data_IF_157340579753
#
_entry.id   IF_157340579753
#
_cell.length_a   1.000
_cell.length_b   1.000
_cell.length_c   1.000
_cell.angle_alpha   90.00
_cell.angle_beta   90.00
_cell.angle_gamma   90.00
#
_symmetry.space_group_name_H-M   'P 1'
#
loop_
_entity.id
_entity.type
_entity.pdbx_description
1 polymer ?
#
# COMPACT_ATOMS: atom_id res chain seq x y z
N UNK A 1 -1.46 6.58 7.70
CA UNK A 1 -1.00 7.70 7.37
C UNK A 1 -2.03 8.82 6.23
N UNK A 2 -2.04 9.81 6.52
CA UNK A 2 -2.84 10.66 6.18
C UNK A 2 -2.44 11.11 4.25
N UNK A 3 -3.39 10.62 3.53
CA UNK A 3 -2.80 10.88 2.25
C UNK A 3 -1.94 11.69 1.48
N UNK A 4 -2.66 13.22 2.08
CA UNK A 4 -1.87 14.46 1.87
C UNK A 4 -0.33 14.04 2.83
N UNK A 5 -0.14 13.31 3.38
CA UNK A 5 1.34 13.55 4.24
C UNK A 5 2.15 12.37 2.64
N UNK A 6 1.42 11.21 2.73
CA UNK A 6 2.03 10.61 1.88
C UNK A 6 2.34 11.05 0.39
N UNK A 7 1.74 12.24 -0.58
CA UNK A 7 1.71 12.64 -1.36
C UNK A 7 2.65 13.73 -1.07
N UNK A 8 2.83 14.41 0.06
CA UNK A 8 4.23 15.31 0.53
C UNK A 8 5.04 14.28 0.41
N UNK A 9 5.31 13.23 0.93
CA UNK A 9 6.58 12.51 1.05
C UNK A 9 7.05 11.85 -0.29
N UNK A 10 6.10 11.74 -1.15
CA UNK A 10 6.15 10.75 -2.63
C UNK A 10 6.84 12.48 -2.90
N UNK A 11 6.65 13.54 -3.17
CA UNK A 11 6.90 14.96 -3.95
C UNK A 11 8.49 14.85 -3.40
N UNK A 12 9.23 14.67 -2.33
CA UNK A 12 10.32 14.65 -2.03
C UNK A 12 10.94 13.48 -2.51
N UNK A 13 11.00 12.04 -2.91
CA UNK A 13 11.40 11.47 -3.36
C UNK A 13 11.31 11.48 -5.13
N UNK A 14 10.29 12.52 -5.43
CA UNK A 14 10.40 12.60 -6.86
C UNK A 14 11.51 13.94 -6.84
N UNK A 15 12.09 14.39 -6.05
CA UNK A 15 12.58 15.67 -6.59
C UNK A 15 13.81 15.10 -7.64
N UNK A 16 13.46 16.12 -8.89
CA UNK A 16 14.54 16.00 -9.73
C UNK A 16 14.00 16.59 -11.12
N UNK A 17 13.04 17.28 -10.94
CA UNK A 17 12.43 18.03 -12.30
C UNK A 17 11.26 17.12 -12.68
N UNK A 18 10.81 15.66 -12.05
CA UNK A 18 9.72 15.24 -12.57
C UNK A 18 8.73 15.76 -11.90
N UNK A 19 7.62 16.17 -12.45
CA UNK A 19 6.18 16.74 -12.49
C UNK A 19 5.70 15.49 -11.38
N UNK A 20 4.61 15.39 -10.36
CA UNK A 20 3.48 14.53 -9.90
C UNK A 20 2.55 14.22 -10.69
N UNK A 21 1.82 13.18 -11.36
CA UNK A 21 0.83 12.93 -12.04
C UNK A 21 -0.04 14.17 -11.17
N UNK A 22 -1.29 14.12 -11.76
CA UNK A 22 -2.59 14.67 -11.43
C UNK A 22 -3.16 13.80 -9.99
N UNK A 23 -4.33 14.24 -9.10
CA UNK A 23 -4.01 13.49 -8.37
C UNK A 23 -5.47 12.02 -8.64
N UNK A 24 -5.93 12.50 -9.82
CA UNK A 24 -6.67 11.03 -10.24
C UNK A 24 -5.70 10.15 -10.44
N UNK A 25 -4.91 10.28 -11.41
CA UNK A 25 -3.71 9.16 -11.55
C UNK A 25 -2.79 8.94 -10.38
N UNK A 26 -2.67 9.68 -9.77
CA UNK A 26 -2.18 9.35 -8.20
C UNK A 26 -2.99 8.28 -7.16
N UNK A 27 -4.20 8.94 -7.38
CA UNK A 27 -5.39 7.93 -6.50
C UNK A 27 -5.44 6.55 -7.36
N UNK A 28 -5.10 6.15 -8.43
CA UNK A 28 -4.93 5.20 -9.28
C UNK A 28 -3.42 4.34 -9.17
N UNK A 29 -2.63 5.14 -8.86
CA UNK A 29 -1.26 4.67 -8.49
C UNK A 29 -0.77 4.40 -7.16
N UNK A 30 -1.52 4.67 -6.67
CA UNK A 30 -1.22 4.58 -4.76
C UNK A 30 -2.07 3.07 -4.44
N UNK A 31 -3.35 3.14 -5.58
CA UNK A 31 -4.37 1.85 -5.34
C UNK A 31 -3.56 0.66 -5.86
N UNK A 32 -3.05 0.30 -6.94
CA UNK A 32 -2.49 -0.39 -7.65
C UNK A 32 -0.70 -0.80 -6.70
N UNK A 33 -0.31 0.40 -5.94
CA UNK A 33 0.10 0.28 -5.32
C UNK A 33 0.13 -0.72 -3.99
N UNK A 34 -1.20 -0.18 -3.07
CA UNK A 34 -1.52 -0.91 -2.42
C UNK A 34 -1.78 -2.66 -2.61
N UNK A 35 -2.44 -2.77 -3.63
CA UNK A 35 -2.82 -3.99 -4.38
C UNK A 35 -1.00 -4.78 -4.77
N UNK A 36 -0.61 -4.29 -5.27
CA UNK A 36 0.75 -5.01 -4.83
C UNK A 36 1.90 -5.56 -3.59
N UNK A 37 1.66 -4.58 -2.98
CA UNK A 37 1.97 -4.52 -1.36
C UNK A 37 1.19 -5.76 -0.78
N UNK A 38 -0.12 -5.64 -0.83
CA UNK A 38 -0.82 -6.71 -0.48
C UNK A 38 -0.73 -8.04 -1.12
N UNK A 39 -0.43 -8.11 -2.06
CA UNK A 39 0.17 -9.39 -2.84
C UNK A 39 1.40 -9.90 -1.98
N UNK A 40 1.72 -9.45 -1.66
CA UNK A 40 3.37 -9.64 -0.78
C UNK A 40 3.52 -9.91 0.51
N UNK A 41 2.57 -9.57 1.20
CA UNK A 41 2.43 -9.69 2.68
C UNK A 41 0.99 -10.17 3.06
N UNK A 42 0.40 -9.75 4.44
CA UNK A 42 -1.01 -10.08 4.86
C UNK A 42 -1.38 -8.94 5.80
N UNK A 43 -2.22 -7.42 4.97
CA UNK A 43 -1.74 -6.23 5.92
C UNK A 43 -3.16 -6.60 6.82
N UNK A 44 -3.13 -6.18 8.13
CA UNK A 44 -4.18 -6.18 9.10
C UNK A 44 -5.67 -5.22 9.01
N UNK A 45 -5.03 -4.35 7.65
CA UNK A 45 -6.25 -3.07 7.74
C UNK A 45 -6.93 -3.67 6.63
N UNK A 46 -6.75 -4.63 5.78
CA UNK A 46 -7.39 -5.04 4.61
C UNK A 46 -7.85 -6.56 5.14
N UNK A 47 -7.37 -7.26 6.09
CA UNK A 47 -7.88 -8.71 6.45
C UNK A 47 -9.50 -8.69 6.69
N UNK A 48 -10.48 -9.43 6.35
CA UNK A 48 -11.39 -9.69 6.69
C UNK A 48 -11.68 -10.78 6.74
N UNK A 49 -13.07 -11.35 7.39
CA UNK A 49 -13.07 -12.62 7.81
C UNK A 49 -14.35 -13.35 6.72
N UNK A 50 -14.12 -14.42 6.42
CA UNK A 50 -15.34 -14.70 5.08
C UNK A 50 -17.01 -14.62 5.73
N UNK A 51 -17.07 -13.89 6.78
CA UNK A 51 -18.58 -13.78 6.83
C UNK A 51 -18.98 -11.56 6.46
N UNK A 52 -17.88 -11.10 6.27
CA UNK A 52 -17.85 -9.78 5.53
C UNK A 52 -18.53 -9.69 4.30
N UNK A 53 -19.04 -8.65 4.17
CA UNK A 53 -19.74 -8.91 2.45
C UNK A 53 -18.54 -7.60 1.50
N UNK A 54 -17.42 -7.53 2.52
CA UNK A 54 -16.24 -6.73 1.20
C UNK A 54 -16.02 -7.49 0.29
N UNK A 55 -15.61 -6.62 -0.44
CA UNK A 55 -15.47 -7.36 -2.14
C UNK A 55 -13.63 -7.92 -2.08
N UNK A 56 -13.72 -9.45 -2.23
CA UNK A 56 -12.26 -10.23 -2.49
C UNK A 56 -11.92 -9.91 -3.14
N UNK A 57 -10.50 -9.71 -2.49
CA UNK A 57 -9.14 -9.06 -3.15
C UNK A 57 -8.28 -10.30 -3.64
N UNK A 58 -7.97 -11.21 -2.36
CA UNK A 58 -7.12 -12.43 -2.07
C UNK A 58 -7.72 -13.11 -1.25
N UNK A 59 -7.69 -14.70 -1.24
CA UNK A 59 -7.92 -15.30 -0.50
C UNK A 59 -6.89 -15.62 0.41
N UNK A 60 -6.85 -15.97 1.90
CA UNK A 60 -6.04 -16.30 2.80
C UNK A 60 -6.69 -17.36 3.64
N UNK A 61 -5.44 -17.80 4.03
CA UNK A 61 -5.94 -19.57 4.88
C UNK A 61 -6.58 -19.02 6.31
N UNK A 62 -7.34 -20.10 7.12
CA UNK A 62 -8.14 -19.79 8.21
C UNK A 62 -9.27 -19.46 7.72
N UNK A 63 -10.28 -19.63 6.63
CA UNK A 63 -11.36 -18.33 6.79
C UNK A 63 -11.32 -17.26 6.36
N UNK A 64 -10.30 -16.31 6.32
CA UNK A 64 -9.84 -14.86 6.11
C UNK A 64 -9.88 -14.68 4.43
N UNK A 65 -9.62 -13.26 4.47
CA UNK A 65 -9.20 -12.53 2.83
C UNK A 65 -8.64 -11.52 3.28
N UNK A 66 -7.99 -10.49 1.84
CA UNK A 66 -7.86 -9.31 1.92
C UNK A 66 -9.12 -8.84 0.67
N UNK A 67 -9.31 -7.85 1.47
CA UNK A 67 -10.43 -7.11 0.47
C UNK A 67 -9.65 -6.48 0.36
N UNK A 68 -10.29 -5.50 -1.61
CA UNK A 68 -10.25 -4.39 -1.79
C UNK A 68 -9.93 -3.66 -0.77
N UNK A 69 -8.52 -2.65 -1.12
CA UNK A 69 -8.84 -1.64 -0.35
C UNK A 69 -9.73 -0.01 -1.11
N UNK A 70 -9.88 1.02 -0.15
CA UNK A 70 -10.55 1.98 -0.72
C UNK A 70 -9.71 2.69 -1.78
N UNK A 71 -10.10 3.58 -2.62
CA UNK A 71 -9.47 4.37 -3.72
C UNK A 71 -8.91 5.83 -3.34
N UNK A 72 -7.86 5.86 -2.53
CA UNK A 72 -7.16 7.19 -1.81
C UNK A 72 -7.80 8.37 -2.51
N UNK A 73 -8.41 9.58 -1.86
CA UNK A 73 -9.21 10.82 -2.31
C UNK A 73 -7.60 11.37 -1.61
N UNK A 74 -6.70 12.45 -2.79
CA UNK A 74 -5.77 13.01 -2.37
C UNK A 74 -6.39 14.66 -2.64
N UNK A 75 -7.93 14.67 -2.54
CA UNK A 75 -8.36 16.06 -2.22
C UNK A 75 -9.15 15.69 -1.15
N UNK A 76 -8.91 14.90 -0.25
CA UNK A 76 -9.84 15.00 1.10
C UNK A 76 -8.39 15.25 2.07
N UNK A 77 -8.72 16.06 3.07
CA UNK A 77 -7.73 16.56 4.00
C UNK A 77 -7.39 15.62 5.38
N UNK A 78 -8.03 14.82 5.40
CA UNK A 78 -8.27 13.81 6.78
C UNK A 78 -8.52 12.07 6.17
N UNK A 79 -8.42 11.71 4.92
CA UNK A 79 -8.57 10.23 4.38
C UNK A 79 -7.08 10.05 4.79
N UNK A 80 -7.10 8.56 5.04
CA UNK A 80 -6.03 7.93 5.57
C UNK A 80 -5.89 6.65 4.41
N UNK A 81 -4.39 6.29 3.84
CA UNK A 81 -4.57 5.08 3.06
C UNK A 81 -4.84 3.63 3.84
N UNK A 82 -5.65 3.25 3.07
CA UNK A 82 -5.97 1.77 3.76
C UNK A 82 -5.25 0.87 3.46
N UNK A 83 -4.17 1.00 4.51
CA UNK A 83 -2.92 -0.10 4.60
C UNK A 83 -2.39 0.45 5.82
N UNK A 84 -2.03 -0.72 6.52
CA UNK A 84 -0.85 -0.60 8.21
C UNK A 84 0.06 0.31 7.83
N UNK A 85 0.43 0.96 9.07
CA UNK A 85 0.87 2.16 9.32
C UNK A 85 2.68 2.38 8.57
N UNK A 86 2.88 1.16 8.75
CA UNK A 86 4.31 0.54 8.48
C UNK A 86 4.60 0.63 7.19
N UNK A 87 3.08 -0.46 5.94
CA UNK A 87 3.45 -0.62 4.73
C UNK A 87 2.79 0.63 3.97
N UNK A 88 2.40 1.81 4.91
CA UNK A 88 2.63 3.03 3.62
C UNK A 88 3.66 3.32 2.70
N UNK A 89 5.08 3.14 3.55
CA UNK A 89 6.28 3.61 2.86
C UNK A 89 6.43 2.73 1.83
N UNK A 90 6.00 1.72 1.91
CA UNK A 90 6.40 0.20 1.02
C UNK A 90 5.56 0.82 -0.06
N UNK A 91 3.74 1.39 0.11
CA UNK A 91 3.41 1.87 -1.16
C UNK A 91 3.84 2.97 -1.66
N UNK A 92 4.45 3.92 -0.89
CA UNK A 92 5.01 5.24 -1.13
C UNK A 92 6.20 5.33 -2.55
N UNK A 93 6.63 3.89 -1.64
CA UNK A 93 8.49 3.96 -2.42
C UNK A 93 7.88 3.32 -3.68
N UNK A 94 6.71 2.25 -3.70
CA UNK A 94 6.60 1.60 -5.02
C UNK A 94 5.74 2.44 -6.20
N UNK A 95 5.25 3.50 -5.31
CA UNK A 95 4.43 4.63 -6.86
C UNK A 95 5.98 5.64 -6.85
N UNK A 96 7.13 6.08 -6.04
CA UNK A 96 8.35 6.57 -6.79
C UNK A 96 8.95 5.54 -7.60
N UNK A 97 8.95 4.60 -7.35
CA UNK A 97 9.27 3.30 -8.76
C UNK A 97 8.65 3.63 -9.67
N UNK A 98 7.02 3.96 -9.98
CA UNK A 98 6.12 3.95 -11.18
C UNK A 98 7.06 5.18 -11.65
N UNK A 99 6.88 6.31 -10.76
CA UNK A 99 6.89 7.47 -11.39
C UNK A 99 8.42 7.71 -11.81
N UNK A 100 9.33 7.65 -11.13
CA UNK A 100 10.85 7.64 -11.69
C UNK A 100 11.29 6.79 -12.25
N UNK A 101 10.79 5.72 -12.49
CA UNK A 101 11.74 4.44 -13.62
C UNK A 101 12.90 3.86 -12.75
N UNK A 102 12.71 4.24 -11.28
CA UNK A 102 14.35 4.13 -11.12
C UNK A 102 14.47 2.47 -9.80
N UNK A 103 14.87 1.61 -10.34
CA UNK A 103 14.84 0.13 -9.36
C UNK A 103 14.80 0.82 -7.94
N UNK A 104 15.81 1.72 -7.49
CA UNK A 104 16.40 1.76 -5.67
C UNK A 104 14.86 1.78 -5.50
N UNK A 105 13.86 2.80 -5.53
CA UNK A 105 12.43 2.87 -4.95
C UNK A 105 11.92 1.35 -4.70
N UNK A 106 11.99 0.83 -5.61
CA UNK A 106 11.57 -0.86 -5.69
C UNK A 106 12.23 -1.45 -4.26
N UNK A 107 13.38 -1.63 -4.37
CA UNK A 107 14.31 -2.17 -3.56
C UNK A 107 13.90 -1.85 -1.85
N UNK A 108 14.14 0.05 -1.51
CA UNK A 108 12.97 0.22 -0.63
C UNK A 108 11.99 -0.37 0.17
N UNK A 109 10.81 -0.63 -1.13
CA UNK A 109 9.71 -1.36 -1.22
C UNK A 109 9.66 -2.52 -0.81
N UNK A 110 10.46 -3.32 -1.28
CA UNK A 110 10.62 -4.96 -0.69
C UNK A 110 11.31 -5.00 0.35
N UNK A 111 12.25 -3.90 0.73
CA UNK A 111 12.84 -4.13 2.16
C UNK A 111 11.53 -3.81 3.28
N UNK A 112 10.98 -2.86 3.10
CA UNK A 112 10.24 -2.62 3.90
C UNK A 112 8.89 -4.13 3.99
N UNK A 113 8.51 -4.36 2.94
CA UNK A 113 7.95 -5.66 3.06
C UNK A 113 8.17 -6.58 3.82
N UNK A 114 9.80 -7.03 3.83
CA UNK A 114 10.23 -8.14 4.28
C UNK A 114 10.55 -7.38 5.79
N UNK A 115 10.87 -6.48 6.32
CA UNK A 115 10.88 -6.37 7.44
C UNK A 115 9.30 -6.06 8.32
N UNK A 116 8.41 -5.70 7.54
CA UNK A 116 7.03 -6.16 8.02
C UNK A 116 6.51 -7.56 8.18
N UNK A 117 6.60 -8.43 6.99
CA UNK A 117 6.86 -9.46 7.14
C UNK A 117 7.62 -10.43 8.53
N UNK A 118 8.80 -9.81 8.85
CA UNK A 118 9.75 -10.42 9.48
C UNK A 118 8.83 -10.24 11.27
N UNK A 119 8.69 -9.14 11.45
CA UNK A 119 8.12 -8.41 12.69
C UNK A 119 6.60 -8.65 13.33
N UNK A 120 5.86 -8.47 11.92
CA UNK A 120 4.34 -8.68 11.96
C UNK A 120 4.01 -9.51 11.01
N UNK A 121 4.65 -10.30 10.40
CA UNK A 121 3.84 -11.33 9.55
C UNK A 121 3.41 -12.21 10.66
N UNK A 122 2.08 -12.29 10.55
CA UNK A 122 1.20 -13.87 11.35
C UNK A 122 1.84 -14.98 10.87
N UNK A 123 2.19 -15.45 11.75
CA UNK A 123 2.20 -17.24 11.21
C UNK A 123 0.83 -17.61 12.02
N UNK A 124 0.01 -18.11 10.74
CA UNK A 124 -0.60 -18.80 11.13
C UNK A 124 -0.66 -20.36 11.24
N UNK A 125 -1.14 -20.69 12.96
CA UNK A 125 -0.61 -22.06 12.73
C UNK A 125 -1.33 -22.94 12.11
N UNK A 126 -0.97 -23.97 11.64
CA UNK A 126 -2.51 -24.68 10.81
C UNK A 126 -2.29 -25.86 12.46
N UNK A 127 -3.37 -25.53 12.57
CA UNK A 127 -4.48 -26.68 13.24
C UNK A 127 -5.13 -27.76 12.26
#
# INVERSE_FOLDING_TARGET
>A
MLVKNAKEILAFKTAGGIKLPPDEMLSELFFEAILYVSNKCVPSELLRSTDSTDRVYRLVEGGHFICYPDKPNFKSENEHLMIDEDLTYAVINYVAFIINQDPFYRTLSLETIADFNANEGRVFDYE
#
